data_IF_465075521680
#
_entry.id   IF_465075521680
#
_cell.length_a   1.000
_cell.length_b   1.000
_cell.length_c   1.000
_cell.angle_alpha   90.00
_cell.angle_beta   90.00
_cell.angle_gamma   90.00
#
_symmetry.space_group_name_H-M   'P 1'
#
loop_
_entity.id
_entity.type
_entity.pdbx_description
1 polymer ?
#
# COMPACT_ATOMS: atom_id res chain seq x y z
N UNK A 1 -113.60 -33.21 0.78
CA UNK A 1 -113.57 -31.72 -0.39
C UNK A 1 -112.58 -30.77 -0.18
N UNK A 2 -112.06 -30.53 -1.63
CA UNK A 2 -111.38 -31.91 -3.06
C UNK A 2 -110.22 -31.19 -3.13
N UNK A 3 -109.95 -32.36 -4.30
CA UNK A 3 -108.36 -32.63 -5.34
C UNK A 3 -107.79 -31.13 -5.54
N UNK A 4 -106.94 -30.91 -5.29
CA UNK A 4 -105.46 -30.56 -6.78
C UNK A 4 -104.48 -31.42 -6.32
N UNK A 5 -104.07 -32.01 -7.39
CA UNK A 5 -102.93 -32.70 -7.66
C UNK A 5 -102.13 -31.50 -8.51
N UNK A 6 -101.00 -30.95 -8.14
CA UNK A 6 -100.20 -30.67 -8.95
C UNK A 6 -98.71 -31.56 -8.87
N UNK A 7 -98.82 -31.39 -10.45
CA UNK A 7 -97.33 -32.58 -10.58
C UNK A 7 -95.84 -32.17 -10.67
N UNK A 8 -95.05 -32.97 -9.82
CA UNK A 8 -93.84 -33.07 -9.66
C UNK A 8 -93.36 -32.80 -11.07
N UNK A 9 -92.27 -31.55 -11.56
CA UNK A 9 -92.08 -31.24 -13.13
C UNK A 9 -90.11 -31.16 -12.66
N UNK A 10 -89.58 -32.04 -12.63
CA UNK A 10 -88.22 -32.58 -12.66
C UNK A 10 -87.69 -32.07 -13.77
N UNK A 11 -87.39 -30.80 -13.49
CA UNK A 11 -86.45 -30.38 -15.06
C UNK A 11 -84.67 -30.73 -14.34
N UNK A 12 -84.40 -31.08 -15.18
CA UNK A 12 -83.09 -32.03 -15.39
C UNK A 12 -82.41 -30.69 -16.25
N UNK A 13 -82.06 -29.65 -15.35
CA UNK A 13 -81.57 -28.26 -16.13
C UNK A 13 -79.84 -28.83 -16.71
N UNK A 14 -80.26 -29.36 -17.47
CA UNK A 14 -78.27 -29.73 -18.25
C UNK A 14 -77.33 -28.11 -18.11
N UNK A 15 -76.49 -29.03 -17.14
CA UNK A 15 -75.36 -27.89 -16.06
C UNK A 15 -75.16 -26.78 -17.64
N UNK A 16 -75.57 -25.87 -17.78
CA UNK A 16 -74.75 -24.44 -18.93
C UNK A 16 -73.42 -24.87 -19.35
N UNK A 17 -72.89 -24.56 -20.72
CA UNK A 17 -71.75 -24.45 -20.92
C UNK A 17 -70.79 -23.71 -19.63
N UNK A 18 -71.57 -22.27 -19.57
CA UNK A 18 -70.98 -21.66 -18.84
C UNK A 18 -70.53 -21.97 -17.26
N UNK A 19 -70.94 -22.73 -16.71
CA UNK A 19 -70.76 -23.36 -15.96
C UNK A 19 -68.84 -24.41 -15.49
N UNK A 20 -68.97 -25.10 -16.68
CA UNK A 20 -67.69 -25.86 -17.33
C UNK A 20 -66.56 -25.28 -17.20
N UNK A 21 -66.82 -24.18 -17.90
CA UNK A 21 -65.33 -22.97 -18.84
C UNK A 21 -65.14 -22.68 -17.23
N UNK A 22 -66.10 -22.05 -16.20
CA UNK A 22 -65.62 -21.14 -15.27
C UNK A 22 -65.07 -22.23 -14.49
N UNK A 23 -65.21 -23.67 -14.30
CA UNK A 23 -64.35 -24.70 -13.77
C UNK A 23 -62.79 -24.78 -13.83
N UNK A 24 -62.93 -24.89 -14.97
CA UNK A 24 -61.38 -24.96 -15.98
C UNK A 24 -60.68 -23.69 -15.44
N UNK A 25 -61.20 -22.46 -15.63
CA UNK A 25 -60.23 -21.55 -15.57
C UNK A 25 -59.68 -21.57 -13.89
N UNK A 26 -60.44 -21.77 -13.16
CA UNK A 26 -60.39 -22.28 -11.67
C UNK A 26 -59.12 -23.08 -11.34
N UNK A 27 -59.50 -24.22 -12.27
CA UNK A 27 -58.22 -25.33 -12.25
C UNK A 27 -56.87 -25.25 -12.36
N UNK A 28 -56.96 -24.04 -13.61
CA UNK A 28 -55.89 -23.62 -14.27
C UNK A 28 -55.10 -22.28 -13.73
N UNK A 29 -55.42 -21.75 -13.04
CA UNK A 29 -55.22 -20.85 -12.15
C UNK A 29 -54.90 -21.32 -10.57
N UNK A 30 -55.30 -22.65 -10.28
CA UNK A 30 -54.36 -23.25 -8.78
C UNK A 30 -53.71 -23.81 -9.23
N UNK A 31 -53.24 -24.54 -10.33
CA UNK A 31 -52.16 -25.31 -11.05
C UNK A 31 -51.29 -24.22 -11.61
N UNK A 32 -51.14 -22.96 -12.01
CA UNK A 32 -50.22 -21.87 -11.86
C UNK A 32 -49.62 -21.29 -10.81
N UNK A 33 -50.64 -21.64 -9.65
CA UNK A 33 -50.14 -20.58 -7.90
C UNK A 33 -49.88 -21.27 -7.18
N UNK A 34 -49.87 -23.19 -7.42
CA UNK A 34 -48.75 -24.06 -7.38
C UNK A 34 -47.60 -24.07 -8.09
N UNK A 35 -47.33 -24.20 -8.99
CA UNK A 35 -46.19 -23.73 -9.65
C UNK A 35 -45.54 -22.80 -9.49
N UNK A 36 -45.80 -21.67 -9.56
CA UNK A 36 -45.81 -20.82 -9.12
C UNK A 36 -45.17 -20.46 -7.51
N UNK A 37 -45.63 -21.20 -6.48
CA UNK A 37 -44.83 -21.44 -5.30
C UNK A 37 -43.87 -22.44 -5.42
N UNK A 38 -44.02 -23.22 -5.72
CA UNK A 38 -42.84 -24.38 -5.99
C UNK A 38 -41.38 -23.63 -6.28
N UNK A 39 -41.70 -23.03 -7.40
CA UNK A 39 -40.68 -22.50 -8.13
C UNK A 39 -40.27 -20.94 -6.88
N UNK A 40 -40.75 -20.35 -6.43
CA UNK A 40 -40.94 -19.26 -5.04
C UNK A 40 -40.24 -20.09 -4.45
N UNK A 41 -40.58 -21.13 -4.03
CA UNK A 41 -39.90 -22.12 -2.80
C UNK A 41 -38.45 -22.37 -2.81
N UNK A 42 -38.56 -22.85 -4.48
CA UNK A 42 -37.28 -23.79 -5.04
C UNK A 42 -36.05 -22.33 -4.91
N UNK A 43 -37.09 -21.24 -5.71
CA UNK A 43 -35.64 -20.16 -5.11
C UNK A 43 -35.06 -19.82 -4.19
N UNK A 44 -36.01 -19.64 -3.29
CA UNK A 44 -35.72 -18.72 -1.62
C UNK A 44 -35.07 -19.97 -1.11
N UNK A 45 -34.75 -21.45 -1.34
CA UNK A 45 -34.43 -22.67 -0.77
C UNK A 45 -32.91 -22.24 -1.00
N UNK A 46 -32.38 -22.16 -2.58
CA UNK A 46 -30.97 -21.90 -3.57
C UNK A 46 -30.76 -20.66 -2.66
N UNK A 47 -31.07 -19.82 -2.25
CA UNK A 47 -30.86 -18.50 -1.76
C UNK A 47 -30.33 -18.92 -0.39
N UNK A 48 -31.16 -19.58 0.30
CA UNK A 48 -30.95 -19.56 1.47
C UNK A 48 -29.48 -20.44 1.74
N UNK A 49 -30.00 -21.22 1.02
CA UNK A 49 -28.22 -22.57 1.12
C UNK A 49 -27.04 -21.84 0.55
N UNK A 50 -27.35 -20.92 -0.38
CA UNK A 50 -26.01 -20.20 -1.29
C UNK A 50 -25.06 -19.06 -0.11
N UNK A 51 -26.49 -18.97 0.95
CA UNK A 51 -25.91 -17.70 2.16
C UNK A 51 -25.46 -18.69 3.14
N UNK A 52 -26.43 -19.34 3.46
CA UNK A 52 -25.44 -20.24 4.22
C UNK A 52 -24.80 -20.99 4.02
N UNK A 53 -24.14 -21.79 2.94
CA UNK A 53 -22.94 -22.31 2.58
C UNK A 53 -21.87 -20.90 2.28
N UNK A 54 -22.23 -20.23 1.88
CA UNK A 54 -21.00 -19.00 1.49
C UNK A 54 -20.57 -18.19 2.88
N UNK A 55 -21.40 -18.44 4.14
CA UNK A 55 -21.10 -17.78 5.45
C UNK A 55 -20.82 -18.54 6.22
N UNK A 56 -20.98 -20.19 6.50
CA UNK A 56 -20.82 -21.18 7.58
C UNK A 56 -19.37 -21.86 6.62
N UNK A 57 -19.07 -21.90 5.38
CA UNK A 57 -17.89 -22.57 4.98
C UNK A 57 -17.68 -21.26 4.04
N UNK A 58 -16.85 -21.05 5.04
CA UNK A 58 -15.58 -19.47 4.65
C UNK A 58 -14.65 -20.05 3.03
N UNK A 59 -15.05 -19.42 2.23
CA UNK A 59 -14.08 -20.08 0.93
C UNK A 59 -12.99 -19.52 1.16
N UNK A 60 -12.34 -20.65 1.06
CA UNK A 60 -10.69 -20.63 1.05
C UNK A 60 -10.46 -19.63 0.46
N UNK A 61 -9.32 -18.56 0.99
CA UNK A 61 -8.81 -17.88 0.01
C UNK A 61 -7.87 -18.38 -1.15
N UNK A 62 -8.29 -17.52 -2.49
CA UNK A 62 -7.16 -18.34 -3.75
C UNK A 62 -5.91 -18.89 -3.01
N UNK A 63 -5.41 -19.83 -3.62
CA UNK A 63 -3.96 -20.14 -3.58
C UNK A 63 -2.91 -18.69 -3.07
N UNK A 64 -3.60 -17.68 -4.22
CA UNK A 64 -2.65 -16.82 -5.02
C UNK A 64 -2.81 -15.54 -3.65
N UNK A 65 -3.50 -15.60 -2.76
CA UNK A 65 -4.49 -14.28 -2.04
C UNK A 65 -3.08 -15.38 -0.65
N UNK A 66 -3.41 -16.53 -0.34
CA UNK A 66 -2.25 -17.44 0.83
C UNK A 66 -1.02 -17.43 0.40
N UNK A 67 -0.42 -17.60 -0.53
CA UNK A 67 1.22 -17.11 -1.07
C UNK A 67 1.48 -15.90 -0.62
N UNK A 68 0.51 -14.98 -0.27
CA UNK A 68 1.46 -13.37 -0.20
C UNK A 68 2.16 -13.64 1.71
N UNK A 69 3.01 -13.62 1.80
CA UNK A 69 4.02 -13.50 3.07
C UNK A 69 3.20 -12.83 4.28
N UNK A 70 2.62 -12.62 5.32
CA UNK A 70 2.34 -12.15 6.04
C UNK A 70 3.39 -11.62 7.22
N UNK A 71 4.57 -12.31 7.21
CA UNK A 71 5.51 -11.45 7.84
C UNK A 71 6.61 -11.63 6.93
N UNK A 72 7.49 -10.66 6.93
CA UNK A 72 9.31 -10.84 6.46
C UNK A 72 10.13 -11.88 7.35
N UNK A 73 10.16 -12.72 6.75
CA UNK A 73 10.95 -14.04 6.87
C UNK A 73 12.01 -13.81 5.90
N UNK A 74 13.33 -14.90 6.32
CA UNK A 74 14.33 -15.07 5.03
C UNK A 74 13.55 -15.39 3.95
N UNK A 75 12.99 -15.93 3.34
CA UNK A 75 12.20 -16.24 2.47
C UNK A 75 11.76 -14.92 1.33
N UNK A 76 11.14 -14.01 2.16
CA UNK A 76 10.71 -12.79 1.84
C UNK A 76 11.95 -11.76 1.34
N UNK A 77 12.63 -11.76 2.55
CA UNK A 77 14.02 -10.78 1.97
C UNK A 77 14.78 -11.49 1.11
N UNK A 78 14.69 -12.63 0.46
CA UNK A 78 15.55 -12.96 -0.79
C UNK A 78 14.28 -13.06 -1.82
N UNK A 79 13.02 -12.77 -1.64
CA UNK A 79 12.21 -12.99 -2.86
C UNK A 79 11.86 -11.38 -3.87
N UNK A 80 12.01 -11.82 -4.97
CA UNK A 80 11.33 -10.78 -5.85
C UNK A 80 9.54 -10.72 -5.54
N UNK A 81 9.14 -9.38 -5.76
CA UNK A 81 7.65 -8.84 -6.22
C UNK A 81 6.97 -9.87 -7.38
N UNK A 82 8.01 -10.51 -8.32
CA UNK A 82 7.31 -11.22 -9.42
C UNK A 82 6.79 -12.57 -8.27
N UNK A 83 7.56 -13.18 -7.46
CA UNK A 83 7.04 -14.54 -6.38
C UNK A 83 6.47 -14.80 -6.07
N UNK A 84 5.40 -13.22 -5.96
CA UNK A 84 4.28 -13.37 -5.14
C UNK A 84 2.70 -12.89 -6.09
N UNK A 85 2.47 -14.06 -7.08
CA UNK A 85 1.44 -13.75 -7.55
C UNK A 85 0.00 -13.06 -7.59
N UNK A 86 -0.34 -13.09 -5.99
CA UNK A 86 -1.02 -12.40 -5.11
C UNK A 86 -1.10 -11.29 -4.91
N UNK A 87 0.09 -10.43 -5.05
CA UNK A 87 0.51 -8.66 -5.11
C UNK A 87 -0.12 -8.56 -6.41
N UNK A 88 -0.19 -9.09 -7.95
CA UNK A 88 -0.74 -8.78 -8.87
C UNK A 88 -2.24 -8.75 -9.09
N UNK A 89 -2.93 -9.59 -8.25
CA UNK A 89 -4.55 -9.85 -8.12
C UNK A 89 -5.26 -8.62 -6.94
N UNK A 90 -4.03 -8.19 -6.34
CA UNK A 90 -4.67 -7.09 -5.09
C UNK A 90 -4.49 -5.18 -5.98
N UNK A 91 -4.01 -5.26 -6.69
CA UNK A 91 -3.32 -3.76 -7.40
C UNK A 91 -4.55 -3.22 -7.89
N UNK A 92 -5.45 -4.26 -8.68
CA UNK A 92 -6.61 -3.89 -9.06
C UNK A 92 -7.87 -4.34 -8.31
N UNK A 93 -8.15 -4.16 -6.79
CA UNK A 93 -9.30 -4.44 -5.72
C UNK A 93 -9.70 -3.40 -5.96
N UNK A 94 -11.19 -2.97 -6.43
CA UNK A 94 -12.01 -2.12 -6.08
C UNK A 94 -12.80 -2.05 -4.78
N UNK A 95 -11.88 -3.06 -4.25
CA UNK A 95 -12.68 -3.32 -2.32
C UNK A 95 -12.28 -1.73 -1.99
N UNK A 96 -13.05 -1.25 -1.05
CA UNK A 96 -12.55 0.20 -0.16
C UNK A 96 -11.72 -0.30 0.74
N UNK A 97 -10.38 0.01 1.26
CA UNK A 97 -9.55 0.01 2.02
C UNK A 97 -9.84 -0.32 3.36
N UNK A 98 -10.29 -1.44 3.39
CA UNK A 98 -11.18 -1.52 4.70
C UNK A 98 -9.64 -1.91 6.12
N UNK A 99 -8.76 -1.45 5.75
CA UNK A 99 -7.52 -1.76 6.52
C UNK A 99 -6.40 -0.57 6.51
N UNK A 100 -6.42 0.35 7.08
CA UNK A 100 -5.12 1.54 7.45
C UNK A 100 -4.09 0.73 7.19
N UNK A 101 -3.53 -0.18 7.62
CA UNK A 101 -2.28 -1.21 7.13
C UNK A 101 -1.69 -2.04 5.86
N UNK A 102 -3.00 -2.20 5.19
CA UNK A 102 -2.67 -2.33 3.92
C UNK A 102 -1.45 -1.69 3.28
N UNK A 103 -0.62 -2.09 3.09
CA UNK A 103 0.55 -1.72 2.16
C UNK A 103 0.34 -2.43 0.55
N UNK A 104 -0.40 -1.39 -0.37
CA UNK A 104 -1.24 -0.92 -1.46
C UNK A 104 0.18 -1.79 -2.68
N UNK A 105 1.27 -1.74 -1.98
CA UNK A 105 2.51 -1.67 -2.72
C UNK A 105 3.16 -2.41 -2.45
N UNK A 106 3.92 -3.56 -2.84
CA UNK A 106 5.33 -3.91 -2.41
C UNK A 106 6.38 -3.37 -1.86
N UNK A 107 7.16 -3.48 -0.71
CA UNK A 107 8.14 -3.22 -0.75
C UNK A 107 9.36 -3.88 -0.61
N UNK A 108 10.27 -3.59 -1.01
CA UNK A 108 11.86 -4.50 -1.38
C UNK A 108 12.25 -4.45 -0.81
N UNK A 109 12.41 -5.66 0.11
CA UNK A 109 13.03 -6.15 1.53
C UNK A 109 14.84 -5.49 1.15
N UNK A 110 15.40 -5.44 2.27
CA UNK A 110 16.84 -4.84 2.62
C UNK A 110 17.64 -5.66 2.96
N UNK A 111 17.73 -6.37 1.89
CA UNK A 111 19.53 -7.49 2.72
C UNK A 111 20.55 -7.06 2.97
N UNK A 112 20.82 -5.47 3.26
CA UNK A 112 22.14 -4.65 3.89
C UNK A 112 22.01 -4.40 4.86
N UNK A 113 20.65 -4.16 5.63
CA UNK A 113 20.11 -3.68 6.87
C UNK A 113 20.73 -4.63 7.57
N UNK A 114 21.62 -4.64 8.14
CA UNK A 114 22.33 -5.78 9.22
C UNK A 114 21.11 -5.23 10.83
N UNK A 115 20.06 -3.88 10.94
CA UNK A 115 19.64 -4.42 12.16
C UNK A 115 18.17 -4.99 12.08
N UNK A 116 18.06 -5.87 10.23
CA UNK A 116 16.72 -6.81 10.55
C UNK A 116 17.28 -7.93 10.27
N UNK A 117 18.51 -8.14 9.60
CA UNK A 117 19.12 -9.48 9.09
C UNK A 117 19.07 -10.03 10.24
N UNK A 118 20.00 -9.53 11.44
CA UNK A 118 20.13 -9.98 12.74
C UNK A 118 18.91 -10.82 13.12
N UNK A 119 17.95 -10.90 12.70
CA UNK A 119 16.93 -11.16 13.54
C UNK A 119 16.45 -10.81 14.32
N UNK A 120 16.89 -9.79 15.22
CA UNK A 120 16.92 -9.17 15.75
C UNK A 120 15.53 -8.05 16.56
N UNK A 121 15.53 -7.47 15.00
CA UNK A 121 14.49 -6.59 14.63
C UNK A 121 13.40 -7.35 13.50
N UNK A 122 12.50 -6.60 13.46
CA UNK A 122 11.78 -6.98 12.30
C UNK A 122 11.96 -5.69 11.40
N UNK A 123 11.80 -5.61 9.69
CA UNK A 123 12.03 -4.70 9.52
C UNK A 123 10.89 -3.52 9.25
N UNK A 124 9.57 -3.94 9.70
CA UNK A 124 8.80 -2.99 9.41
C UNK A 124 8.65 -2.46 11.30
N UNK A 125 9.34 -1.11 11.82
CA UNK A 125 8.83 -1.08 12.86
C UNK A 125 7.73 -1.09 13.87
N UNK A 126 8.17 -1.25 15.63
CA UNK A 126 7.09 -1.49 15.80
C UNK A 126 6.52 -0.68 16.79
N UNK A 127 6.05 0.26 16.81
CA UNK A 127 5.45 1.56 17.59
C UNK A 127 3.77 0.85 18.80
N UNK A 128 3.91 1.12 19.29
CA UNK A 128 2.16 0.62 20.50
C UNK A 128 1.60 0.92 19.54
N UNK A 129 1.60 2.24 19.29
CA UNK A 129 0.63 3.02 18.90
C UNK A 129 0.56 2.66 16.81
N UNK A 130 -0.76 2.39 16.37
CA UNK A 130 -1.27 2.04 15.40
C UNK A 130 -0.96 3.09 14.27
N UNK A 131 -1.23 4.10 14.51
CA UNK A 131 -0.87 5.43 13.61
C UNK A 131 0.47 5.76 13.07
N UNK A 132 1.82 6.05 14.35
CA UNK A 132 2.83 6.31 14.52
C UNK A 132 3.67 4.91 14.16
N UNK A 133 2.85 3.35 13.96
CA UNK A 133 3.38 2.54 13.18
C UNK A 133 3.58 2.56 11.45
N UNK A 134 2.54 3.16 11.57
CA UNK A 134 2.25 3.47 10.00
C UNK A 134 2.92 4.07 9.39
N UNK A 135 3.37 5.22 9.94
CA UNK A 135 4.59 5.95 9.48
C UNK A 135 5.80 5.63 9.68
N UNK A 136 5.24 5.12 11.10
CA UNK A 136 7.63 4.25 10.72
C UNK A 136 7.72 3.46 9.42
N UNK A 137 6.95 2.87 9.26
CA UNK A 137 6.51 1.44 7.64
C UNK A 137 7.02 2.49 7.16
N UNK A 138 6.09 3.32 6.52
CA UNK A 138 6.56 4.21 5.69
C UNK A 138 8.24 4.75 5.66
N UNK A 139 9.16 4.93 6.81
CA UNK A 139 9.97 5.62 6.87
C UNK A 139 11.10 4.04 6.70
N UNK A 140 10.82 2.67 6.85
CA UNK A 140 11.59 1.80 6.47
C UNK A 140 11.97 1.80 5.26
N UNK A 141 11.05 2.11 4.53
CA UNK A 141 11.07 1.54 3.20
C UNK A 141 11.73 2.68 2.47
N UNK A 142 12.26 3.82 2.97
CA UNK A 142 13.05 4.94 2.43
C UNK A 142 14.04 5.14 2.61
N UNK A 143 14.34 4.33 3.93
CA UNK A 143 15.59 4.91 5.29
C UNK A 143 16.02 3.39 5.15
N UNK A 144 17.45 3.43 6.16
CA UNK A 144 18.03 2.37 7.08
C UNK A 144 17.70 2.94 8.46
N UNK A 145 17.29 1.73 8.95
CA UNK A 145 17.01 2.25 11.17
C UNK A 145 18.37 2.66 11.95
N UNK A 146 19.75 3.13 11.03
CA UNK A 146 20.45 3.63 11.62
C UNK A 146 20.74 5.54 11.92
N UNK A 147 19.47 5.42 10.56
CA UNK A 147 19.38 7.00 10.08
C UNK A 147 18.95 7.81 11.55
N UNK A 148 17.78 7.04 12.35
CA UNK A 148 16.73 7.54 13.62
C UNK A 148 17.53 7.09 14.62
N UNK A 149 18.06 5.63 14.66
CA UNK A 149 18.52 4.84 15.97
C UNK A 149 20.30 5.48 16.34
N UNK A 150 21.18 5.82 15.19
CA UNK A 150 22.50 5.98 15.27
C UNK A 150 22.42 7.22 16.07
N UNK A 151 23.85 7.39 16.39
CA UNK A 151 24.07 8.43 17.04
C UNK A 151 24.85 9.15 16.10
N UNK A 152 24.79 10.93 15.66
CA UNK A 152 25.57 11.47 14.72
C UNK A 152 25.79 12.62 15.00
N UNK A 153 26.70 12.87 15.29
CA UNK A 153 26.78 14.74 15.09
C UNK A 153 26.42 15.39 14.16
N UNK A 154 26.24 14.88 13.14
CA UNK A 154 26.40 15.91 11.95
C UNK A 154 24.81 16.92 11.41
N UNK A 155 25.12 18.06 11.74
CA UNK A 155 24.30 18.65 11.47
C UNK A 155 24.03 19.90 9.82
N UNK A 156 23.61 18.95 9.07
CA UNK A 156 22.90 18.54 8.19
C UNK A 156 23.34 17.28 8.45
N UNK A 157 22.56 15.98 8.87
CA UNK A 157 23.42 14.81 8.93
C UNK A 157 23.82 14.36 7.20
N UNK A 158 25.05 13.77 7.52
CA UNK A 158 25.62 13.03 6.39
C UNK A 158 25.03 11.82 5.89
N UNK A 159 23.83 12.21 4.89
CA UNK A 159 23.62 11.06 3.96
C UNK A 159 23.71 10.50 3.08
N UNK A 160 23.87 9.47 2.61
CA UNK A 160 23.82 8.74 1.01
C UNK A 160 22.67 7.82 1.04
N UNK A 161 22.58 7.61 -0.41
CA UNK A 161 21.77 6.78 -1.03
C UNK A 161 22.77 5.08 -1.05
N UNK A 162 22.14 4.57 -0.95
CA UNK A 162 22.48 3.04 -1.05
C UNK A 162 21.48 1.96 -2.12
N UNK A 163 21.93 1.06 -2.67
CA UNK A 163 21.83 0.19 -3.55
C UNK A 163 20.61 -0.80 -2.94
N UNK A 164 19.66 -1.41 -2.95
CA UNK A 164 19.28 -2.73 -2.07
C UNK A 164 19.43 -3.67 -3.06
N UNK A 165 20.32 -3.63 -4.20
CA UNK A 165 20.78 -4.95 -5.03
C UNK A 165 22.29 -5.48 -4.63
N UNK A 166 22.76 -4.54 -3.93
CA UNK A 166 24.49 -4.56 -3.69
C UNK A 166 24.90 -4.06 -2.36
N UNK A 167 24.06 -3.11 -1.74
CA UNK A 167 24.36 -2.65 -0.46
C UNK A 167 25.49 -1.28 -0.58
N UNK A 168 25.99 -1.01 -1.93
CA UNK A 168 27.13 0.07 -2.14
C UNK A 168 26.30 1.64 -2.42
N UNK A 169 26.55 2.35 -2.17
CA UNK A 169 26.73 3.74 -2.44
C UNK A 169 25.89 4.16 -3.84
N UNK A 170 25.11 4.78 -4.15
CA UNK A 170 23.98 4.95 -5.51
C UNK A 170 23.98 7.06 -5.60
N UNK A 171 23.77 6.67 -6.40
CA UNK A 171 22.96 7.86 -6.78
C UNK A 171 21.64 8.39 -6.57
N UNK A 172 20.63 9.23 -6.61
CA UNK A 172 19.61 9.57 -6.13
C UNK A 172 18.64 8.69 -7.10
N UNK A 173 17.37 8.13 -6.39
CA UNK A 173 16.89 7.38 -7.57
C UNK A 173 15.87 8.07 -8.40
N UNK A 174 15.88 7.40 -9.77
CA UNK A 174 15.75 7.77 -11.33
C UNK A 174 14.11 8.20 -11.05
N UNK A 175 13.03 7.60 -9.86
CA UNK A 175 11.93 8.15 -9.90
C UNK A 175 11.99 10.00 -9.42
N UNK A 176 12.98 10.07 -8.73
CA UNK A 176 13.39 11.69 -8.10
C UNK A 176 13.80 12.35 -9.24
N UNK A 177 14.25 11.90 -9.64
CA UNK A 177 14.76 12.39 -11.37
C UNK A 177 14.02 12.43 -11.96
N UNK A 178 13.15 11.40 -12.63
CA UNK A 178 11.74 11.66 -13.09
C UNK A 178 10.69 12.75 -12.53
N UNK A 179 10.55 12.55 -11.44
CA UNK A 179 9.96 13.97 -10.80
C UNK A 179 10.09 15.34 -11.02
N UNK A 180 11.44 15.01 -11.07
CA UNK A 180 12.05 16.55 -10.78
C UNK A 180 11.83 17.44 -12.51
N UNK A 181 11.94 16.55 -12.95
CA UNK A 181 11.81 16.61 -14.76
C UNK A 181 10.30 17.09 -15.02
N UNK A 182 9.50 16.38 -14.45
CA UNK A 182 8.21 16.27 -14.72
C UNK A 182 7.38 17.59 -14.44
N UNK A 183 8.05 18.15 -12.85
CA UNK A 183 8.01 19.27 -11.90
C UNK A 183 8.16 20.64 -13.40
N UNK A 184 9.65 20.41 -13.31
CA UNK A 184 10.48 21.75 -14.56
C UNK A 184 9.17 21.99 -15.61
N UNK A 185 8.88 20.73 -16.01
CA UNK A 185 7.87 20.69 -17.68
C UNK A 185 6.70 20.73 -17.35
N UNK A 186 6.04 21.54 -15.95
CA UNK A 186 4.77 20.81 -15.64
C UNK A 186 3.97 21.62 -16.38
N UNK A 187 4.57 23.14 -17.34
CA UNK A 187 3.42 24.04 -17.69
C UNK A 187 3.31 23.56 -19.28
N UNK A 188 2.14 24.06 -19.93
CA UNK A 188 1.36 24.06 -21.04
C UNK A 188 2.80 24.51 -22.15
N UNK A 189 3.33 25.44 -21.60
CA UNK A 189 4.34 26.02 -22.82
C UNK A 189 5.34 24.81 -22.62
N UNK A 190 6.10 24.70 -21.75
CA UNK A 190 7.22 23.54 -21.31
C UNK A 190 7.00 22.41 -22.09
N UNK A 191 5.88 22.09 -21.92
CA UNK A 191 5.27 20.67 -22.76
C UNK A 191 5.14 20.46 -24.39
N UNK A 192 4.72 21.58 -24.58
CA UNK A 192 4.84 21.64 -26.27
C UNK A 192 6.20 22.16 -26.48
N UNK A 193 7.27 22.51 -26.13
CA UNK A 193 8.77 22.54 -26.60
C UNK A 193 9.34 21.01 -26.08
N UNK A 194 8.79 20.30 -25.71
CA UNK A 194 9.53 19.24 -25.87
C UNK A 194 9.27 17.84 -27.28
N UNK A 195 10.46 17.66 -27.34
CA UNK A 195 11.01 16.92 -28.49
C UNK A 195 11.04 15.32 -28.52
N UNK A 196 10.80 14.85 -29.34
CA UNK A 196 11.73 13.23 -29.39
C UNK A 196 12.63 12.98 -28.26
N UNK A 197 13.70 13.60 -28.07
CA UNK A 197 14.87 13.55 -27.18
C UNK A 197 14.17 13.69 -25.44
N UNK A 198 13.26 14.80 -25.33
CA UNK A 198 12.87 14.88 -23.94
C UNK A 198 11.84 13.96 -23.57
N UNK A 199 11.27 12.89 -24.19
CA UNK A 199 10.43 12.30 -25.01
C UNK A 199 11.05 10.73 -24.28
N UNK A 200 12.03 10.69 -24.57
CA UNK A 200 12.73 9.38 -24.99
C UNK A 200 13.89 9.69 -23.43
N UNK A 201 14.26 10.31 -22.36
CA UNK A 201 14.59 10.85 -21.30
C UNK A 201 13.78 10.25 -20.25
N UNK A 202 12.35 11.12 -20.58
CA UNK A 202 11.69 10.44 -19.28
C UNK A 202 10.92 9.00 -18.91
N UNK A 203 10.94 8.65 -20.11
CA UNK A 203 10.47 7.27 -20.32
C UNK A 203 11.92 7.00 -19.73
N UNK A 204 12.96 6.94 -20.02
CA UNK A 204 14.35 6.08 -19.47
C UNK A 204 14.29 6.28 -18.43
N UNK A 205 13.62 7.12 -17.81
CA UNK A 205 13.91 7.30 -16.46
C UNK A 205 12.78 6.78 -15.78
N UNK A 206 11.29 6.52 -16.03
CA UNK A 206 10.45 5.93 -15.61
C UNK A 206 10.80 4.72 -15.58
N UNK A 207 11.28 4.20 -16.84
CA UNK A 207 11.74 2.55 -17.18
C UNK A 207 12.60 2.38 -16.23
N UNK A 208 14.15 3.07 -15.97
CA UNK A 208 14.85 2.58 -14.82
C UNK A 208 13.70 2.89 -13.08
N UNK A 209 12.62 3.75 -12.97
CA UNK A 209 12.30 3.87 -11.68
C UNK A 209 11.89 2.97 -11.92
N UNK A 210 10.48 2.12 -12.84
CA UNK A 210 10.18 0.67 -12.58
C UNK A 210 11.44 -0.40 -12.48
N UNK A 211 12.17 0.10 -12.68
CA UNK A 211 13.35 -1.25 -12.35
C UNK A 211 14.02 -1.59 -10.54
N UNK A 212 14.24 -0.15 -10.52
CA UNK A 212 14.36 0.15 -8.96
C UNK A 212 13.22 -0.12 -8.05
N UNK A 213 12.06 -0.10 -8.32
CA UNK A 213 10.66 -0.24 -8.13
C UNK A 213 10.55 -1.91 -7.67
N UNK A 214 11.64 -2.67 -8.48
CA UNK A 214 11.20 -4.29 -8.53
C UNK A 214 10.25 -4.84 -9.95
N UNK A 215 10.38 -3.87 -10.62
CA UNK A 215 9.66 -4.08 -11.94
C UNK A 215 8.03 -3.74 -12.02
N UNK A 216 7.75 -2.43 -11.43
CA UNK A 216 6.84 -1.64 -11.08
C UNK A 216 5.87 -1.78 -12.12
N UNK A 217 4.50 -2.36 -12.66
CA UNK A 217 3.87 -2.24 -13.76
C UNK A 217 3.14 -1.19 -14.10
N UNK A 218 2.57 -0.37 -13.23
CA UNK A 218 2.18 1.06 -14.06
C UNK A 218 3.65 1.98 -14.40
N UNK A 219 4.70 2.04 -13.31
CA UNK A 219 5.88 2.67 -13.90
C UNK A 219 5.82 2.21 -15.80
N UNK A 220 6.31 0.69 -15.68
CA UNK A 220 6.36 0.11 -17.07
C UNK A 220 5.51 0.21 -17.81
N UNK A 221 3.94 0.42 -17.72
CA UNK A 221 3.60 0.80 -18.86
C UNK A 221 3.39 2.32 -19.50
N UNK A 222 3.39 3.15 -18.25
CA UNK A 222 3.36 4.65 -18.51
C UNK A 222 4.78 5.05 -19.31
N UNK A 223 5.75 4.01 -18.60
CA UNK A 223 7.30 4.59 -19.86
C UNK A 223 6.92 4.19 -21.22
N UNK A 224 6.24 2.62 -21.68
CA UNK A 224 5.84 2.31 -22.90
C UNK A 224 4.83 2.85 -23.74
N UNK A 225 3.76 3.98 -23.23
CA UNK A 225 2.30 4.06 -23.57
C UNK A 225 3.06 6.10 -23.82
N UNK A 226 4.09 6.45 -22.91
CA UNK A 226 5.04 7.86 -23.20
C UNK A 226 5.91 7.73 -24.48
N UNK A 227 6.29 6.69 -24.91
CA UNK A 227 7.08 6.88 -26.14
C UNK A 227 6.75 6.52 -27.12
N UNK A 228 5.31 5.80 -27.24
CA UNK A 228 4.80 5.13 -27.81
C UNK A 228 3.70 6.61 -28.76
N UNK A 229 3.81 7.78 -27.87
CA UNK A 229 3.18 9.21 -27.50
C UNK A 229 3.58 10.22 -28.42
N UNK A 230 3.23 10.89 -29.79
CA UNK A 230 4.00 12.35 -30.51
C UNK A 230 4.27 13.44 -29.47
N UNK A 231 5.42 13.85 -29.51
CA UNK A 231 5.92 14.84 -28.39
C UNK A 231 4.99 15.80 -28.49
N UNK A 232 5.13 17.17 -27.90
CA UNK A 232 4.60 18.78 -27.79
C UNK A 232 2.80 18.59 -28.41
N UNK A 233 2.10 17.22 -28.50
CA UNK A 233 0.65 17.43 -28.38
C UNK A 233 -0.04 17.15 -27.45
N UNK A 234 -1.69 17.20 -27.22
CA UNK A 234 -1.92 17.01 -26.14
C UNK A 234 -2.40 16.02 -25.36
N UNK A 235 -2.30 14.76 -26.49
CA UNK A 235 -2.02 12.99 -25.66
C UNK A 235 -1.08 13.32 -24.74
N UNK A 236 0.30 13.59 -25.17
CA UNK A 236 1.70 13.80 -24.87
C UNK A 236 1.58 14.87 -23.55
N UNK A 237 1.29 15.88 -23.18
CA UNK A 237 0.38 16.17 -21.98
C UNK A 237 -0.35 15.92 -21.44
N UNK A 238 -0.90 14.95 -21.61
CA UNK A 238 -1.82 13.74 -20.72
C UNK A 238 -1.00 12.67 -20.06
N UNK A 239 -0.43 12.30 -20.81
CA UNK A 239 0.69 10.81 -20.61
C UNK A 239 1.55 12.02 -19.62
N UNK A 240 2.20 13.35 -19.50
CA UNK A 240 3.02 13.55 -18.14
C UNK A 240 2.71 13.45 -17.38
N UNK A 241 0.82 14.03 -17.24
CA UNK A 241 0.21 14.27 -15.92
C UNK A 241 -0.30 12.70 -15.36
N UNK A 242 -0.10 11.82 -16.22
CA UNK A 242 -0.35 10.36 -15.84
C UNK A 242 0.90 10.10 -15.28
N UNK A 243 2.25 10.13 -15.84
CA UNK A 243 3.28 10.11 -15.44
C UNK A 243 3.62 10.41 -13.83
N UNK A 244 3.40 11.79 -13.79
CA UNK A 244 3.05 13.00 -12.38
C UNK A 244 2.77 11.64 -11.24
N UNK A 245 1.32 11.27 -11.65
CA UNK A 245 0.68 10.63 -10.68
C UNK A 245 1.46 9.38 -10.15
N UNK A 246 1.64 8.69 -11.03
CA UNK A 246 2.46 7.12 -10.99
C UNK A 246 4.12 7.28 -10.43
N UNK A 247 4.36 8.31 -10.85
CA UNK A 247 5.69 8.42 -9.74
C UNK A 247 5.58 9.07 -8.50
N UNK A 248 4.74 9.85 -8.39
CA UNK A 248 3.99 10.32 -6.82
C UNK A 248 3.86 9.45 -6.37
N UNK A 249 3.33 8.38 -6.37
CA UNK A 249 2.68 6.96 -5.88
C UNK A 249 3.67 6.16 -5.46
N UNK A 250 4.90 6.47 -6.12
CA UNK A 250 6.35 5.38 -6.22
C UNK A 250 7.04 5.68 -5.07
N UNK A 251 6.34 7.25 -4.33
CA UNK A 251 7.33 8.07 -3.41
C UNK A 251 6.79 7.06 -1.99
N UNK A 252 6.77 5.51 -2.20
CA UNK A 252 6.07 5.53 -0.75
C UNK A 252 7.27 4.44 -0.39
N UNK A 253 8.86 4.08 -1.06
CA UNK A 253 10.02 3.15 -0.63
C UNK A 253 10.29 2.53 -1.85
N UNK A 254 9.24 2.61 -3.10
CA UNK A 254 9.68 1.86 -3.93
C UNK A 254 10.63 2.19 -5.26
N UNK A 255 12.19 2.41 -4.78
CA UNK A 255 12.90 3.22 -5.46
C UNK A 255 14.39 2.23 -5.64
N UNK A 256 14.37 1.03 -5.20
CA UNK A 256 15.70 0.03 -5.12
C UNK A 256 16.92 0.82 -4.24
N UNK A 257 16.51 1.86 -3.93
CA UNK A 257 17.55 2.40 -2.66
C UNK A 257 17.16 2.96 -1.46
N UNK A 258 18.22 3.36 -0.27
CA UNK A 258 17.48 4.06 0.65
C UNK A 258 18.56 4.80 0.89
N UNK A 259 18.31 5.56 2.12
CA UNK A 259 18.85 6.19 2.70
C UNK A 259 19.97 5.76 3.82
N UNK A 260 20.86 6.07 4.04
CA UNK A 260 21.50 5.73 5.14
C UNK A 260 22.52 6.73 5.58
N UNK A 261 22.84 6.81 7.08
CA UNK A 261 24.06 7.56 7.64
C UNK A 261 25.38 7.58 6.88
N UNK A 262 26.26 8.48 6.14
CA UNK A 262 27.41 8.44 5.55
C UNK A 262 28.41 7.68 6.51
N UNK A 263 29.67 6.81 6.28
CA UNK A 263 30.63 7.25 7.01
C UNK A 263 31.73 7.49 6.67
N UNK A 264 32.48 7.57 7.75
CA UNK A 264 33.99 8.09 7.16
C UNK A 264 34.83 7.60 5.93
N UNK A 265 34.67 6.73 5.69
CA UNK A 265 35.31 6.03 4.24
C UNK A 265 34.03 6.39 3.06
N UNK A 266 33.19 7.42 3.14
CA UNK A 266 31.71 7.90 2.34
C UNK A 266 30.95 7.11 2.08
N UNK A 267 30.90 5.86 2.35
CA UNK A 267 29.96 4.75 1.92
C UNK A 267 29.13 4.45 2.90
N UNK A 268 27.79 4.07 2.82
CA UNK A 268 26.92 3.89 3.28
C UNK A 268 26.83 3.29 5.21
N UNK A 269 26.73 3.77 6.19
CA UNK A 269 26.54 2.90 7.46
C UNK A 269 25.34 2.04 7.47
N UNK A 270 25.65 0.59 7.11
CA UNK A 270 24.67 -0.22 6.93
C UNK A 270 24.40 -1.33 8.70
N UNK A 271 25.36 -0.79 9.41
CA UNK A 271 25.34 -1.76 10.96
C UNK A 271 26.20 -1.02 11.50
N UNK A 272 26.02 -1.32 13.04
CA UNK A 272 27.27 -0.20 13.82
C UNK A 272 28.79 -0.64 13.65
N UNK A 273 29.61 -0.02 13.49
CA UNK A 273 30.66 -0.23 13.28
C UNK A 273 31.50 -0.91 13.96
N UNK A 274 32.12 -2.21 13.25
CA UNK A 274 33.23 -2.92 14.46
C UNK A 274 32.17 -3.97 15.58
N UNK A 275 30.71 -4.17 14.95
CA UNK A 275 29.74 -5.40 15.72
C UNK A 275 29.76 -6.75 15.38
N UNK A 276 30.50 -6.96 14.21
CA UNK A 276 29.81 -8.21 13.54
C UNK A 276 30.63 -9.57 14.18
N UNK A 277 31.45 -9.27 15.44
CA UNK A 277 31.49 -10.57 15.89
C UNK A 277 30.93 -10.56 17.08
N UNK A 278 30.26 -9.90 17.53
CA UNK A 278 29.38 -9.54 18.88
C UNK A 278 27.94 -9.95 18.75
N UNK A 279 27.91 -9.44 17.17
CA UNK A 279 25.85 -9.86 16.24
C UNK A 279 26.36 -11.28 16.29
N UNK A 280 27.49 -12.21 15.64
CA UNK A 280 27.66 -13.40 15.71
C UNK A 280 27.17 -14.37 17.16
N UNK A 281 28.00 -13.71 17.79
CA UNK A 281 28.00 -14.58 19.56
C UNK A 281 26.84 -14.06 19.63
N UNK A 282 26.20 -13.27 19.73
CA UNK A 282 24.67 -13.13 20.20
C UNK A 282 23.96 -14.04 19.78
N UNK A 283 24.05 -14.14 18.40
CA UNK A 283 23.27 -15.27 17.38
C UNK A 283 23.29 -16.08 18.01
N UNK A 284 24.27 -16.90 17.95
CA UNK A 284 24.98 -18.20 18.57
C UNK A 284 24.46 -18.41 19.36
N UNK A 285 24.47 -18.05 20.66
CA UNK A 285 24.17 -17.90 22.47
C UNK A 285 23.07 -17.22 22.67
N UNK A 286 21.52 -16.70 22.12
CA UNK A 286 20.73 -16.30 22.47
C UNK A 286 20.42 -16.11 23.98
N UNK A 287 20.46 -14.76 24.73
CA UNK A 287 20.51 -14.85 26.37
C UNK A 287 18.94 -14.34 26.39
N UNK A 288 18.28 -15.19 27.32
CA UNK A 288 17.51 -15.21 27.89
C UNK A 288 17.06 -13.86 28.38
N UNK A 289 15.17 -13.50 28.34
CA UNK A 289 14.92 -12.45 28.52
C UNK A 289 15.24 -12.11 30.57
N UNK A 290 16.03 -11.09 30.61
CA UNK A 290 16.67 -11.04 32.12
C UNK A 290 18.13 -11.56 32.30
N UNK A 291 18.45 -12.05 31.28
CA UNK A 291 19.88 -12.64 31.68
C UNK A 291 21.04 -11.73 32.06
N UNK A 292 22.00 -11.82 33.46
CA UNK A 292 22.46 -10.49 33.59
C UNK A 292 23.27 -10.06 33.12
N UNK A 293 23.99 -10.74 31.84
CA UNK A 293 24.76 -10.24 30.91
C UNK A 293 23.97 -9.50 29.80
N UNK A 294 22.57 -9.78 29.07
CA UNK A 294 22.15 -9.09 28.24
C UNK A 294 22.48 -7.88 27.98
N UNK A 295 22.46 -7.03 28.62
CA UNK A 295 22.33 -5.65 28.66
C UNK A 295 23.55 -5.28 28.22
N UNK A 296 24.81 -6.10 28.76
CA UNK A 296 26.12 -5.62 27.96
C UNK A 296 26.63 -6.34 26.84
N UNK A 297 26.03 -7.38 26.71
CA UNK A 297 25.84 -7.85 25.03
C UNK A 297 25.02 -7.19 23.65
N UNK A 298 24.00 -6.59 24.33
CA UNK A 298 23.05 -5.67 23.47
C UNK A 298 24.10 -4.44 23.30
N UNK A 299 24.29 -4.05 24.48
CA UNK A 299 25.67 -2.76 24.07
C UNK A 299 26.50 -2.82 23.23
N UNK A 300 27.11 -4.02 23.48
CA UNK A 300 28.24 -4.24 22.53
C UNK A 300 27.99 -4.83 21.11
N UNK A 301 26.67 -5.23 20.88
CA UNK A 301 25.53 -4.45 19.35
C UNK A 301 25.59 -3.60 19.06
N UNK A 302 25.34 -2.41 20.15
CA UNK A 302 24.82 -1.05 19.67
C UNK A 302 25.36 -0.15 20.33
N UNK A 303 26.98 -0.17 19.71
CA UNK A 303 27.54 1.15 20.81
C UNK A 303 27.75 2.16 19.91
N UNK A 304 26.50 2.70 18.83
CA UNK A 304 26.20 3.73 18.54
C UNK A 304 24.33 3.91 18.59
N UNK A 305 24.27 3.42 19.30
CA UNK A 305 22.60 3.38 19.64
C UNK A 305 22.15 4.67 20.44
N UNK A 306 21.40 5.63 20.16
CA UNK A 306 20.49 6.46 20.97
C UNK A 306 19.51 6.27 21.63
N UNK A 307 19.91 6.17 22.95
CA UNK A 307 18.56 6.30 23.86
C UNK A 307 16.81 6.77 23.30
N UNK A 308 16.66 7.35 23.09
CA UNK A 308 15.50 8.39 22.16
C UNK A 308 15.69 8.25 20.53
N UNK A 309 15.08 7.56 19.49
CA UNK A 309 14.87 7.67 18.31
C UNK A 309 14.68 8.93 18.07
N UNK A 310 15.40 9.53 16.97
CA UNK A 310 14.80 10.96 16.30
C UNK A 310 13.15 10.80 16.06
N UNK A 311 12.54 12.03 16.36
CA UNK A 311 11.26 12.28 16.07
C UNK A 311 10.86 12.81 14.48
N UNK A 312 9.65 13.01 14.38
CA UNK A 312 9.52 13.59 13.02
C UNK A 312 9.68 15.11 12.53
N UNK A 313 9.73 15.79 13.55
CA UNK A 313 10.05 17.06 13.73
C UNK A 313 11.59 17.48 14.00
N UNK A 314 12.70 16.34 14.31
CA UNK A 314 13.75 16.30 13.85
C UNK A 314 14.48 16.59 12.44
N UNK A 315 13.60 15.93 12.08
CA UNK A 315 14.05 15.75 10.21
C UNK A 315 12.60 16.98 9.47
N UNK A 316 11.41 16.72 9.77
CA UNK A 316 10.51 17.28 8.51
C UNK A 316 10.20 19.37 8.84
N UNK A 317 11.04 19.56 9.98
CA UNK A 317 11.43 21.03 10.77
C UNK A 317 12.12 21.70 9.37
N UNK A 318 11.75 22.87 9.61
CA UNK A 318 12.45 24.21 8.56
C UNK A 318 14.02 24.05 8.61
N UNK A 319 14.63 24.12 9.50
CA UNK A 319 15.92 23.42 10.16
C UNK A 319 16.28 21.71 10.45
N UNK A 320 15.47 21.06 9.70
CA UNK A 320 15.65 19.70 10.48
C UNK A 320 16.81 19.42 9.86
N UNK A 321 17.44 18.01 10.06
CA UNK A 321 18.49 17.36 10.06
C UNK A 321 18.76 16.72 8.81
N UNK A 322 17.75 17.09 8.35
CA UNK A 322 17.67 16.06 6.46
C UNK A 322 17.81 17.12 5.41
N UNK A 323 19.22 17.13 4.64
CA UNK A 323 19.14 18.08 3.88
C UNK A 323 18.64 17.31 2.54
N UNK A 324 17.40 17.66 2.27
CA UNK A 324 16.50 17.11 1.09
C UNK A 324 17.12 17.19 -0.40
N UNK A 325 17.35 18.67 -0.94
CA UNK A 325 18.29 19.16 -1.85
C UNK A 325 19.32 18.60 -2.34
N UNK A 326 19.90 18.46 -0.96
CA UNK A 326 21.54 17.45 -1.34
C UNK A 326 21.07 16.39 -1.51
N UNK A 327 20.24 16.03 -0.92
CA UNK A 327 19.90 14.16 -1.47
C UNK A 327 18.99 13.88 -2.93
N UNK A 328 19.34 15.39 -3.64
CA UNK A 328 18.61 15.29 -5.03
C UNK A 328 16.63 15.27 -4.72
N UNK A 329 16.21 15.42 -3.59
CA UNK A 329 14.38 15.73 -3.63
C UNK A 329 14.54 17.14 -4.39
N UNK A 330 13.28 17.02 -5.51
CA UNK A 330 12.82 18.11 -6.34
C UNK A 330 12.69 19.22 -5.55
N UNK A 331 12.33 20.73 -5.45
CA UNK A 331 12.02 21.73 -4.48
C UNK A 331 10.36 21.54 -4.15
N UNK A 332 9.22 21.40 -5.39
CA UNK A 332 8.27 21.10 -4.73
C UNK A 332 7.74 19.75 -4.01
N UNK A 333 8.52 18.71 -3.72
CA UNK A 333 9.15 17.44 -3.22
C UNK A 333 9.44 17.99 -1.60
N UNK A 334 10.87 18.64 -1.73
CA UNK A 334 11.42 19.14 -0.15
C UNK A 334 10.08 20.11 0.73
N UNK A 335 9.36 20.60 -0.22
CA UNK A 335 8.14 21.54 0.20
C UNK A 335 6.73 20.89 0.88
N UNK A 336 6.65 19.80 0.10
CA UNK A 336 5.71 18.82 0.54
C UNK A 336 6.57 18.31 1.93
N UNK A 337 7.45 18.17 2.08
CA UNK A 337 8.41 16.87 3.04
C UNK A 337 8.42 18.14 3.89
N UNK A 338 8.87 19.04 4.09
CA UNK A 338 8.87 19.90 5.18
C UNK A 338 7.73 20.97 5.40
N UNK A 339 7.12 20.98 7.11
CA UNK A 339 6.19 21.77 7.36
C UNK A 339 5.07 21.12 7.40
N UNK A 340 4.82 19.97 6.55
CA UNK A 340 3.25 19.39 7.00
C UNK A 340 2.64 19.04 7.79
N UNK A 341 1.57 19.41 7.98
CA UNK A 341 0.78 19.39 8.81
C UNK A 341 0.61 17.95 9.68
N UNK A 342 0.55 16.84 9.00
CA UNK A 342 0.97 16.05 8.73
C UNK A 342 1.61 15.37 10.23
N UNK A 343 2.97 15.99 10.14
CA UNK A 343 4.14 15.77 10.90
C UNK A 343 3.69 16.09 12.27
N UNK A 344 2.76 17.49 12.41
CA UNK A 344 2.88 17.91 13.99
C UNK A 344 1.35 17.04 14.77
N UNK A 345 0.59 16.54 13.33
CA UNK A 345 -0.23 16.20 13.96
C UNK A 345 0.15 14.47 14.12
N UNK A 346 1.31 13.67 13.75
CA UNK A 346 1.98 12.29 14.16
C UNK A 346 2.52 12.63 15.35
N UNK A 347 3.58 13.57 15.59
CA UNK A 347 3.81 13.76 16.82
C UNK A 347 2.74 14.24 18.02
N UNK A 348 2.07 14.72 17.71
CA UNK A 348 0.68 14.99 19.39
C UNK A 348 0.38 14.05 19.45
N UNK A 349 -0.16 12.83 18.67
CA UNK A 349 -0.56 11.80 18.74
C UNK A 349 0.45 10.98 19.27
N UNK A 350 1.82 10.95 19.09
CA UNK A 350 2.99 10.22 19.57
C UNK A 350 3.06 10.94 21.30
N UNK A 351 2.57 11.76 21.31
CA UNK A 351 3.36 12.50 22.62
C UNK A 351 1.84 12.42 23.45
N UNK A 352 0.71 11.80 23.11
CA UNK A 352 -0.34 12.43 24.15
C UNK A 352 -0.83 13.06 24.05
N UNK A 353 -0.53 14.45 22.96
CA UNK A 353 -1.02 15.62 22.96
C UNK A 353 -2.12 15.98 22.14
N UNK A 354 -3.66 15.99 22.46
CA UNK A 354 -4.85 16.37 21.76
C UNK A 354 -4.10 17.53 20.37
N UNK A 355 -4.75 16.73 19.43
CA UNK A 355 -4.65 17.04 18.16
C UNK A 355 -6.18 18.20 17.70
N UNK A 356 -5.96 19.73 17.87
CA UNK A 356 -7.14 20.04 17.42
C UNK A 356 -7.13 20.36 15.61
N UNK A 357 -7.95 19.95 15.18
CA UNK A 357 -7.85 20.14 13.72
C UNK A 357 -8.09 22.03 13.58
N UNK A 358 -7.19 22.85 12.26
CA UNK A 358 -7.11 23.75 12.35
C UNK A 358 -8.30 24.06 12.04
N UNK A 359 -9.27 25.27 12.71
CA UNK A 359 -10.33 25.74 11.99
C UNK A 359 -10.00 26.53 11.01
N UNK A 360 -11.20 26.17 10.19
CA UNK A 360 -11.16 27.10 8.46
C UNK A 360 -10.62 28.74 9.03
N UNK A 361 -10.65 29.25 10.14
CA UNK A 361 -10.68 30.72 10.67
C UNK A 361 -9.26 31.09 10.97
N UNK A 362 -8.62 29.51 11.09
CA UNK A 362 -6.87 30.26 11.35
C UNK A 362 -6.35 30.51 10.68
N UNK A 363 -5.85 32.06 9.93
CA UNK A 363 -5.18 32.12 8.39
C UNK A 363 -3.58 32.58 8.88
N UNK A 364 -3.07 31.84 10.16
CA UNK A 364 -1.82 32.17 10.53
C UNK A 364 -1.08 31.40 10.06
N UNK A 365 -1.51 30.32 9.30
CA UNK A 365 -0.25 30.04 8.34
C UNK A 365 0.28 30.25 7.27
N UNK A 366 1.56 30.36 7.18
CA UNK A 366 2.49 30.82 6.04
C UNK A 366 2.29 29.93 4.38
#
# INVERSE_FOLDING_TARGET
MPDDVVADAMSDAAPSQHSVFRGIGRFIGRIYSLALIVVVSYLTYLSIDYLVSALITPSQAPPQVRSIPRRMDAQTLHGSRRDWLGLEAVEGSRTPPSHYHRIDAWIAPDSFNNCTQSGCHSPLPHAEDKSTRAFLNMHATSMHCGVCHMKSEDKPLDLTWYSLADGRASEPPSALRAYDWLSRNGTAEARRKCGKPERDLIADLLRQAAIGADGDPTLTRVAQHLRATRPGGEEFSRMLDIATDAVVRSFRGAYGVKLALRGQGGGPILAHPGTAESVKRYLAAPLAKGAPNRAAALAAIHPLRRDIPRTCGDCHNGDGLVDFERLGYPADRVASLRGAAIYSMIEHISTGEPFDYPTSTDTSQP
#
